data_IF_215621029782
#
_entry.id   IF_215621029782
#
_cell.length_a   1.000
_cell.length_b   1.000
_cell.length_c   1.000
_cell.angle_alpha   90.00
_cell.angle_beta   90.00
_cell.angle_gamma   90.00
#
_symmetry.space_group_name_H-M   'P 1'
#
loop_
_entity.id
_entity.type
_entity.pdbx_description
1 polymer ?
#
# COMPACT_ATOMS: atom_id res chain seq x y z
N UNK A 1 20.99 11.92 1.37
CA UNK A 1 19.68 12.44 1.62
C UNK A 1 18.62 13.23 1.30
N UNK A 2 18.87 12.83 0.04
CA UNK A 2 17.91 14.38 -0.83
C UNK A 2 17.47 14.07 -2.12
N UNK A 3 16.82 12.64 -2.15
CA UNK A 3 16.73 11.38 -3.02
C UNK A 3 14.78 11.60 -3.55
N UNK A 4 14.42 11.39 -2.31
CA UNK A 4 12.74 11.06 -2.57
C UNK A 4 11.52 12.98 -2.15
N UNK A 5 12.58 13.85 -1.71
CA UNK A 5 11.46 14.96 -1.51
C UNK A 5 11.14 15.46 -2.67
N UNK A 6 11.85 15.59 -3.75
CA UNK A 6 12.09 16.03 -5.02
C UNK A 6 10.49 16.21 -5.59
N UNK A 7 10.24 14.79 -5.76
CA UNK A 7 9.05 14.16 -6.82
C UNK A 7 8.03 14.36 -5.80
N UNK A 8 7.92 14.43 -4.87
CA UNK A 8 6.17 14.25 -4.15
C UNK A 8 5.86 15.81 -3.77
N UNK A 9 4.51 16.00 -4.03
CA UNK A 9 3.76 17.20 -3.45
C UNK A 9 3.81 17.63 -1.99
N UNK A 10 3.15 18.35 -1.60
CA UNK A 10 3.18 18.82 0.09
C UNK A 10 1.73 17.56 0.41
N UNK A 11 0.68 17.52 -0.49
CA UNK A 11 0.02 16.70 -0.14
C UNK A 11 0.12 15.30 0.29
N UNK A 12 1.03 14.83 -0.45
CA UNK A 12 1.84 13.24 -0.68
C UNK A 12 2.57 13.48 0.20
N UNK A 13 3.80 14.48 0.42
CA UNK A 13 4.54 14.08 1.87
C UNK A 13 3.79 14.35 3.26
N UNK A 14 2.62 14.77 3.38
CA UNK A 14 1.61 15.25 4.06
C UNK A 14 1.12 13.58 4.74
N UNK A 15 0.24 12.70 3.76
CA UNK A 15 -0.41 11.26 4.00
C UNK A 15 0.87 10.34 3.99
N UNK A 16 2.09 10.27 4.04
CA UNK A 16 3.32 9.13 4.43
C UNK A 16 3.08 9.17 5.73
N UNK A 17 3.27 8.18 6.16
CA UNK A 17 2.86 7.43 7.88
C UNK A 17 1.34 7.53 8.05
N UNK A 18 0.30 8.15 7.41
CA UNK A 18 -1.05 8.19 7.65
C UNK A 18 -2.05 7.07 7.02
N UNK A 19 -3.12 6.92 8.13
CA UNK A 19 -4.18 5.80 6.83
C UNK A 19 -4.84 6.60 6.54
N UNK A 20 -5.24 6.62 5.50
CA UNK A 20 -6.62 7.35 3.89
C UNK A 20 -7.41 6.19 3.34
N UNK A 21 -8.22 6.62 3.11
CA UNK A 21 -9.27 6.15 2.12
C UNK A 21 -8.67 6.74 0.50
N UNK A 22 -8.71 4.88 -0.17
CA UNK A 22 -7.92 5.21 -1.66
C UNK A 22 -9.18 3.83 -1.98
N UNK A 23 -9.47 4.25 -3.13
CA UNK A 23 -10.58 3.54 -4.29
C UNK A 23 -9.42 2.50 -4.91
N UNK A 24 -9.66 1.18 -5.13
CA UNK A 24 -9.28 0.14 -6.13
C UNK A 24 -9.43 0.65 -7.34
N UNK A 25 -8.28 0.59 -8.11
CA UNK A 25 -8.46 0.65 -9.65
C UNK A 25 -8.01 -0.28 -10.38
N UNK A 26 -7.47 -1.16 -9.96
CA UNK A 26 -6.70 -2.48 -10.73
C UNK A 26 -6.66 -3.55 -9.56
N UNK A 27 -6.71 -5.03 -10.28
CA UNK A 27 -6.71 -5.75 -9.08
C UNK A 27 -5.67 -6.61 -9.79
N UNK A 28 -4.38 -7.67 -9.21
CA UNK A 28 -3.57 -8.48 -10.10
C UNK A 28 -2.86 -9.44 -9.52
N UNK A 29 -2.51 -10.44 -9.88
CA UNK A 29 -2.38 -11.94 -8.98
C UNK A 29 -0.97 -11.10 -7.79
N UNK A 30 -0.47 -10.68 -8.05
CA UNK A 30 0.46 -10.19 -7.17
C UNK A 30 0.61 -8.80 -6.73
N UNK A 31 -0.90 -8.25 -6.37
CA UNK A 31 -1.21 -7.33 -5.93
C UNK A 31 -2.61 -6.36 -6.23
N UNK A 32 -2.76 -4.90 -5.60
CA UNK A 32 -3.84 -4.50 -6.18
C UNK A 32 -3.17 -2.52 -6.33
N UNK A 33 -3.84 -1.90 -6.84
CA UNK A 33 -3.37 -0.45 -7.60
C UNK A 33 -4.82 0.28 -6.90
N UNK A 34 -4.51 1.46 -5.78
CA UNK A 34 -5.16 2.19 -5.17
C UNK A 34 -5.30 3.87 -5.50
N UNK A 35 -6.06 3.83 -5.93
CA UNK A 35 -6.09 5.73 -6.18
C UNK A 35 -6.32 6.54 -4.98
N UNK A 36 -5.19 7.27 -4.24
CA UNK A 36 -5.20 8.19 -3.43
C UNK A 36 -6.01 9.22 -3.58
N UNK A 37 -6.40 9.65 -4.83
CA UNK A 37 -7.07 11.01 -4.89
C UNK A 37 -5.55 12.17 -5.19
N UNK A 38 -4.36 11.16 -5.47
CA UNK A 38 -2.95 12.03 -5.23
C UNK A 38 -2.40 11.89 -7.11
N UNK A 39 -1.47 12.77 -7.28
CA UNK A 39 -0.46 12.65 -8.34
C UNK A 39 0.13 11.13 -8.99
N UNK A 40 0.56 10.13 -7.46
CA UNK A 40 0.87 8.81 -7.31
C UNK A 40 -0.15 7.98 -6.83
N UNK A 41 -0.18 6.69 -7.53
CA UNK A 41 -1.02 5.70 -6.86
C UNK A 41 -0.47 4.92 -5.56
N UNK A 42 -1.00 4.45 -5.23
CA UNK A 42 -0.23 3.30 -4.28
C UNK A 42 -0.32 1.45 -4.93
N UNK A 43 0.19 1.40 -3.92
CA UNK A 43 -0.33 -0.58 -4.18
C UNK A 43 0.29 -0.94 -3.02
N UNK A 44 -0.38 -2.04 -2.87
CA UNK A 44 -1.03 -3.14 -2.08
C UNK A 44 -0.17 -4.51 -2.53
N UNK A 45 0.97 -5.19 -1.92
CA UNK A 45 1.15 -6.12 -1.88
C UNK A 45 0.42 -7.83 -1.74
N UNK A 46 0.39 -8.41 -2.52
CA UNK A 46 -0.32 -9.42 -2.64
C UNK A 46 -0.14 -10.29 -1.30
N UNK A 47 1.22 -9.90 -0.65
CA UNK A 47 1.45 -10.55 0.36
C UNK A 47 1.17 -10.69 2.10
N UNK A 48 0.15 -9.23 1.81
CA UNK A 48 -0.78 -8.63 2.79
C UNK A 48 -2.09 -8.93 2.68
N UNK A 49 -2.48 -9.55 1.50
CA UNK A 49 -3.69 -10.07 1.27
C UNK A 49 -3.85 -11.20 2.01
N UNK A 50 -5.33 -11.30 2.82
CA UNK A 50 -5.79 -12.36 2.99
C UNK A 50 -6.80 -12.68 2.10
N UNK A 51 -7.67 -14.33 2.32
CA UNK A 51 -8.82 -14.26 2.07
C UNK A 51 -10.07 -13.81 2.07
N UNK A 52 -10.06 -12.87 3.33
CA UNK A 52 -11.49 -12.27 3.84
C UNK A 52 -11.43 -10.74 3.48
N UNK A 53 -9.97 -10.37 3.09
CA UNK A 53 -9.79 -8.79 1.70
C UNK A 53 -10.36 -9.33 0.63
N UNK A 54 -11.47 -7.94 0.81
CA UNK A 54 -12.37 -7.67 -0.75
C UNK A 54 -11.75 -6.95 -1.25
N UNK A 55 -10.64 -7.13 -2.15
CA UNK A 55 -10.29 -5.90 -3.04
C UNK A 55 -10.86 -5.86 -4.41
N UNK A 56 -12.04 -5.50 -4.34
CA UNK A 56 -12.69 -5.35 -5.80
C UNK A 56 -13.13 -3.85 -6.38
N UNK A 57 -12.42 -3.47 -7.80
CA UNK A 57 -12.42 -2.35 -8.45
C UNK A 57 -13.88 -1.44 -8.41
N UNK A 58 -13.52 -0.54 -7.85
CA UNK A 58 -14.64 0.65 -7.21
C UNK A 58 -14.69 0.85 -6.08
N UNK A 59 -13.96 -0.43 -5.58
CA UNK A 59 -14.32 -0.17 -3.86
C UNK A 59 -13.26 1.00 -3.34
N UNK A 60 -13.79 1.36 -2.03
CA UNK A 60 -13.08 2.15 -1.16
C UNK A 60 -12.63 1.72 -0.35
N UNK A 61 -11.39 1.82 0.47
CA UNK A 61 -10.89 0.91 1.56
C UNK A 61 -9.83 2.14 2.28
N UNK A 62 -9.83 1.74 3.40
CA UNK A 62 -8.56 2.59 4.10
C UNK A 62 -7.69 1.48 4.31
N UNK A 63 -6.21 2.08 3.70
CA UNK A 63 -4.75 1.95 4.04
C UNK A 63 -3.63 2.49 4.51
N UNK A 64 -2.80 2.44 4.92
CA UNK A 64 -1.67 3.11 5.69
C UNK A 64 -0.51 3.12 4.52
N UNK A 65 -0.20 4.55 4.23
CA UNK A 65 1.10 4.77 3.29
C UNK A 65 2.12 4.78 3.87
N UNK A 66 2.90 3.71 3.83
CA UNK A 66 4.28 3.45 4.27
C UNK A 66 5.10 4.40 3.50
N UNK A 67 5.67 4.20 2.40
CA UNK A 67 6.45 5.03 1.47
C UNK A 67 6.08 5.01 0.41
N UNK A 68 7.27 6.35 -0.33
CA UNK A 68 7.04 6.17 -1.77
C UNK A 68 8.16 5.79 -2.69
N UNK A 69 7.67 4.76 -3.36
CA UNK A 69 9.04 4.22 -4.03
C UNK A 69 9.56 5.12 -5.42
N UNK A 70 10.58 5.71 -5.68
CA UNK A 70 10.71 6.47 -6.69
C UNK A 70 11.19 5.51 -8.15
N UNK A 71 11.35 4.13 -7.58
CA UNK A 71 11.95 3.48 -8.97
C UNK A 71 10.59 3.18 -9.62
N UNK A 72 9.75 2.91 -8.70
CA UNK A 72 8.11 2.41 -9.13
C UNK A 72 7.20 3.80 -9.48
N UNK A 73 7.63 4.73 -9.09
CA UNK A 73 6.96 5.80 -8.95
C UNK A 73 5.24 5.43 -8.42
N UNK A 74 5.61 5.27 -7.04
CA UNK A 74 4.17 4.51 -6.75
C UNK A 74 4.33 4.88 -5.03
N UNK A 75 3.27 4.33 -3.72
CA UNK A 75 3.41 4.58 -3.34
C UNK A 75 2.85 2.74 -2.45
N UNK A 76 4.08 2.63 -1.82
CA UNK A 76 3.72 0.99 -0.94
C UNK A 76 2.73 1.18 0.19
N UNK A 77 1.69 0.42 -0.03
CA UNK A 77 0.13 1.17 1.09
C UNK A 77 0.44 -0.70 1.59
N UNK A 78 0.03 -0.53 2.90
CA UNK A 78 -0.03 -2.08 3.92
C UNK A 78 -1.69 -1.41 4.08
N UNK A 79 -2.75 -2.67 4.33
CA UNK A 79 -3.98 -2.64 5.26
C UNK A 79 -3.88 -2.31 6.50
N UNK A 80 -4.89 -1.99 7.17
CA UNK A 80 -4.68 -1.42 8.57
C UNK A 80 -5.10 -2.28 9.70
N UNK A 81 -4.00 -2.47 10.44
CA UNK A 81 -4.09 -3.62 11.19
C UNK A 81 -3.50 -5.23 10.48
N UNK A 82 -3.22 -5.14 8.86
CA UNK A 82 -2.57 -6.45 8.85
C UNK A 82 -1.10 -6.65 8.95
N UNK A 83 -0.57 -7.43 9.56
CA UNK A 83 0.69 -7.76 9.24
C UNK A 83 0.64 -8.55 8.06
N UNK A 84 2.31 -8.60 7.30
CA UNK A 84 2.76 -9.39 6.31
C UNK A 84 2.68 -10.71 6.67
N UNK A 85 2.04 -11.62 5.60
CA UNK A 85 1.99 -12.63 5.52
C UNK A 85 3.31 -13.44 5.77
N UNK A 86 4.67 -13.14 5.70
CA UNK A 86 5.68 -13.57 6.62
C UNK A 86 5.78 -13.79 7.87
N UNK A 87 5.24 -11.99 8.58
CA UNK A 87 5.71 -11.75 9.89
C UNK A 87 4.65 -12.68 10.69
N UNK A 88 3.63 -12.97 10.07
CA UNK A 88 2.29 -13.88 10.15
C UNK A 88 2.75 -15.67 10.36
N UNK A 89 3.44 -16.06 9.40
CA UNK A 89 4.39 -17.28 9.34
C UNK A 89 5.77 -17.68 10.59
N UNK A 90 6.24 -16.34 10.37
CA UNK A 90 7.38 -16.13 11.47
C UNK A 90 7.14 -16.62 13.03
N UNK A 91 5.96 -16.14 13.12
CA UNK A 91 5.07 -15.61 14.89
C UNK A 91 4.09 -16.93 14.70
N UNK A 92 4.44 -18.28 13.52
CA UNK A 92 3.52 -19.82 13.92
C UNK A 92 4.59 -20.47 13.87
N UNK A 93 6.18 -19.89 13.77
CA UNK A 93 7.31 -20.47 13.89
C UNK A 93 7.73 -22.09 12.82
N UNK A 94 7.42 -20.71 11.72
CA UNK A 94 7.78 -21.07 10.42
C UNK A 94 8.93 -20.35 9.53
N UNK A 95 10.16 -21.02 9.56
CA UNK A 95 11.66 -20.32 8.81
C UNK A 95 11.72 -20.33 7.52
N UNK A 96 11.21 -18.97 7.26
CA UNK A 96 10.82 -18.03 5.93
C UNK A 96 11.66 -17.20 5.52
#
# INVERSE_FOLDING_TARGET
MESEEKYLTDAEKAVVGQTVEGAVEAVFRWGAIINLGLPHVGFVDALYIDDSDQYEVGRTLQVHVSSFDVRQNKFWLRPPGQTPVVDRLRAKGFDL
#
